data_IF_675773999587
#
_entry.id   IF_675773999587
#
_cell.length_a   1.000
_cell.length_b   1.000
_cell.length_c   1.000
_cell.angle_alpha   90.00
_cell.angle_beta   90.00
_cell.angle_gamma   90.00
#
_symmetry.space_group_name_H-M   'P 1'
#
loop_
_entity.id
_entity.type
_entity.pdbx_description
1 polymer ?
#
# COMPACT_ATOMS: atom_id res chain seq x y z
N UNK A 1 -2.10 -3.94 21.42
CA UNK A 1 -1.18 -3.88 20.16
C UNK A 1 -1.40 -4.48 18.96
N UNK A 2 -2.07 -5.46 18.80
CA UNK A 2 -2.47 -6.27 17.38
C UNK A 2 -3.90 -5.87 16.34
N UNK A 3 -4.68 -5.23 17.43
CA UNK A 3 -5.48 -4.55 16.87
C UNK A 3 -5.55 -2.94 16.22
N UNK A 4 -3.88 -2.08 16.52
CA UNK A 4 -4.24 -1.27 15.96
C UNK A 4 -3.24 -1.44 14.40
N UNK A 5 -2.12 -2.80 14.73
CA UNK A 5 -1.70 -2.67 13.52
C UNK A 5 -2.88 -3.40 12.23
N UNK A 6 -3.82 -4.22 12.78
CA UNK A 6 -4.98 -4.71 11.49
C UNK A 6 -5.58 -3.42 11.33
N UNK A 7 -5.56 -2.49 11.85
CA UNK A 7 -6.15 -0.70 11.93
C UNK A 7 -5.64 -0.20 10.57
N UNK A 8 -4.40 -0.19 10.90
CA UNK A 8 -3.09 0.68 10.16
C UNK A 8 -3.10 -0.27 8.24
N UNK A 9 -3.25 -1.68 8.82
CA UNK A 9 -3.12 -2.32 7.33
C UNK A 9 -4.76 -2.18 6.37
N UNK A 10 -5.96 -1.71 6.93
CA UNK A 10 -6.91 -1.62 6.55
C UNK A 10 -7.11 -0.25 5.63
N UNK A 11 -6.23 0.35 6.60
CA UNK A 11 -6.26 2.49 6.38
C UNK A 11 -5.40 2.14 5.21
N UNK A 12 -3.83 1.40 4.96
CA UNK A 12 -3.08 1.15 4.13
C UNK A 12 -3.69 0.61 2.57
N UNK A 13 -4.54 -0.11 2.67
CA UNK A 13 -5.55 -1.04 1.22
C UNK A 13 -6.63 -0.06 0.96
N UNK A 14 -7.41 0.63 2.13
CA UNK A 14 -8.15 1.88 1.55
C UNK A 14 -7.75 2.75 0.42
N UNK A 15 -6.55 3.34 1.07
CA UNK A 15 -5.81 4.38 0.63
C UNK A 15 -4.92 3.96 -0.33
N UNK A 16 -4.76 2.77 -0.79
CA UNK A 16 -4.04 2.23 -2.38
C UNK A 16 -5.10 2.12 -3.16
N UNK A 17 -6.59 1.42 -2.32
CA UNK A 17 -7.77 1.59 -3.70
C UNK A 17 -7.91 3.24 -4.11
N UNK A 18 -8.10 3.87 -3.21
CA UNK A 18 -8.25 5.40 -3.68
C UNK A 18 -7.25 5.75 -4.49
N UNK A 19 -5.80 5.77 -3.96
CA UNK A 19 -4.99 5.76 -5.32
C UNK A 19 -5.09 5.33 -6.42
N UNK A 20 -5.48 4.23 -7.00
CA UNK A 20 -5.75 3.20 -8.09
C UNK A 20 -7.05 3.89 -8.49
N UNK A 21 -8.11 4.36 -7.68
CA UNK A 21 -9.03 5.09 -8.36
C UNK A 21 -8.71 6.66 -9.19
N UNK A 22 -8.00 7.23 -8.18
CA UNK A 22 -7.34 8.37 -8.68
C UNK A 22 -6.63 8.67 -10.43
N UNK A 23 -5.72 7.27 -10.09
CA UNK A 23 -4.95 7.47 -11.12
C UNK A 23 -5.33 7.07 -12.67
N UNK A 24 -6.74 6.68 -12.60
CA UNK A 24 -7.22 5.94 -13.70
C UNK A 24 -7.64 6.97 -14.60
N UNK A 25 -7.21 7.14 -15.61
CA UNK A 25 -7.20 7.45 -17.09
C UNK A 25 -5.95 8.75 -17.38
N UNK A 26 -5.06 8.25 -15.87
CA UNK A 26 -3.57 8.91 -16.28
C UNK A 26 -2.95 8.07 -17.87
N UNK A 27 -2.93 9.21 -18.38
CA UNK A 27 -1.63 8.33 -19.64
C UNK A 27 -0.46 7.87 -19.28
N UNK A 28 -0.05 6.35 -19.12
CA UNK A 28 0.52 5.07 -18.30
C UNK A 28 1.96 6.12 -18.70
N UNK A 29 2.56 6.61 -19.55
CA UNK A 29 3.79 6.73 -20.39
C UNK A 29 3.82 8.40 -20.63
N UNK A 30 3.27 9.37 -19.75
CA UNK A 30 3.64 10.61 -19.71
C UNK A 30 4.43 10.84 -19.01
N UNK A 31 5.16 11.87 -18.82
CA UNK A 31 6.47 12.55 -17.86
C UNK A 31 7.00 11.34 -16.79
N UNK A 32 7.08 9.83 -17.21
CA UNK A 32 7.44 8.97 -16.26
C UNK A 32 6.79 8.16 -15.17
N UNK A 33 5.08 8.66 -15.36
CA UNK A 33 4.32 8.65 -14.24
C UNK A 33 4.33 6.90 -13.94
N UNK A 34 4.17 6.09 -14.73
CA UNK A 34 4.76 4.51 -14.72
C UNK A 34 5.83 4.01 -13.44
N UNK A 35 6.85 5.11 -13.88
CA UNK A 35 7.74 4.58 -12.90
C UNK A 35 7.81 5.00 -11.68
N UNK A 36 7.21 6.24 -11.54
CA UNK A 36 6.92 6.98 -10.36
C UNK A 36 5.64 5.73 -9.18
N UNK A 37 4.37 5.45 -10.18
CA UNK A 37 3.66 4.45 -9.77
C UNK A 37 3.87 3.37 -9.19
N UNK A 38 4.94 2.60 -9.95
CA UNK A 38 5.13 1.60 -10.18
C UNK A 38 6.67 1.26 -8.57
N UNK A 39 7.26 2.11 -8.13
CA UNK A 39 8.43 2.18 -7.50
C UNK A 39 7.39 2.54 -6.15
N UNK A 40 6.47 3.22 -6.34
CA UNK A 40 5.09 3.50 -4.73
C UNK A 40 4.58 2.35 -4.21
N UNK A 41 4.05 1.53 -5.30
CA UNK A 41 3.45 0.32 -5.37
C UNK A 41 4.49 -0.85 -5.00
N UNK A 42 5.68 -1.12 -5.24
CA UNK A 42 6.39 -1.82 -4.79
C UNK A 42 6.64 -1.61 -3.31
N UNK A 43 7.02 -0.14 -2.80
CA UNK A 43 7.55 0.30 -1.12
C UNK A 43 6.04 0.27 -0.31
N UNK A 44 4.81 0.33 -1.00
CA UNK A 44 3.84 0.05 0.08
C UNK A 44 3.54 -1.54 -0.22
N UNK A 45 3.85 -2.52 -1.13
CA UNK A 45 3.77 -3.82 -1.01
C UNK A 45 4.74 -4.55 0.24
N UNK A 46 5.67 -3.75 0.10
CA UNK A 46 6.74 -4.49 1.04
C UNK A 46 6.37 -3.56 2.66
N UNK A 47 5.87 -3.08 2.84
CA UNK A 47 5.32 -2.11 4.12
C UNK A 47 4.52 -2.74 4.36
N UNK A 48 3.39 -3.21 3.66
CA UNK A 48 2.26 -4.51 4.30
C UNK A 48 2.71 -5.74 4.59
N UNK A 49 3.89 -6.01 4.06
CA UNK A 49 3.95 -7.61 4.43
C UNK A 49 4.84 -7.43 5.97
N UNK A 50 5.92 -6.31 5.90
CA UNK A 50 6.07 -5.93 7.64
C UNK A 50 5.26 -5.64 8.30
N UNK A 51 4.02 -4.95 8.20
CA UNK A 51 3.00 -5.01 8.98
C UNK A 51 2.60 -5.89 9.13
N UNK A 52 2.30 -7.37 8.32
CA UNK A 52 1.17 -8.43 8.57
C UNK A 52 2.41 -9.39 9.33
N UNK A 53 3.22 -9.54 8.92
CA UNK A 53 4.20 -10.46 10.18
C UNK A 53 4.57 -9.92 11.76
N UNK A 54 4.72 -8.27 11.72
CA UNK A 54 4.33 -7.84 12.60
C UNK A 54 3.14 -8.39 13.54
N UNK A 55 2.22 -8.28 12.69
CA UNK A 55 0.67 -8.69 13.43
C UNK A 55 0.92 -9.77 14.19
N UNK A 56 1.44 -11.15 13.07
CA UNK A 56 1.22 -12.72 13.43
C UNK A 56 2.05 -12.61 14.84
N UNK A 57 3.55 -12.04 14.75
CA UNK A 57 4.35 -11.74 15.95
C UNK A 57 3.96 -11.30 17.16
N UNK A 58 2.92 -10.73 16.86
CA UNK A 58 2.39 -9.84 18.27
C UNK A 58 0.87 -10.22 19.18
N UNK A 59 0.32 -11.23 18.28
CA UNK A 59 -0.66 -12.17 18.46
C UNK A 59 -0.12 -14.03 19.35
N UNK A 60 0.83 -13.83 18.95
CA UNK A 60 1.41 -14.64 19.82
C UNK A 60 2.52 -14.49 21.27
#
# INVERSE_FOLDING_TARGET
>A
MAHQVDRVLDDLHSAMTQLKRAMHGIPVRKEGFKAHHDRAARAVGRLTAELQDASAAIQD
#
